data_IF_318491820032
#
_entry.id   IF_318491820032
#
_cell.length_a   1.000
_cell.length_b   1.000
_cell.length_c   1.000
_cell.angle_alpha   90.00
_cell.angle_beta   90.00
_cell.angle_gamma   90.00
#
_symmetry.space_group_name_H-M   'P 1'
#
loop_
_entity.id
_entity.type
_entity.pdbx_description
1 polymer ?
#
# COMPACT_ATOMS: atom_id res chain seq x y z
N UNK A 1 -27.02 -8.33 8.23
CA UNK A 1 -26.08 -7.18 8.87
C UNK A 1 -25.05 -8.13 9.74
N UNK A 2 -25.18 -10.02 9.25
CA UNK A 2 -23.73 -10.11 9.63
C UNK A 2 -22.46 -9.93 8.45
N UNK A 3 -22.89 -9.73 7.71
CA UNK A 3 -21.56 -9.90 6.71
C UNK A 3 -20.49 -8.50 6.83
N UNK A 4 -21.16 -7.52 7.19
CA UNK A 4 -20.46 -6.14 7.15
C UNK A 4 -19.78 -6.10 8.20
N UNK A 5 -19.75 -6.98 9.33
CA UNK A 5 -19.25 -6.44 10.76
C UNK A 5 -18.32 -7.73 10.59
N UNK A 6 -17.92 -8.92 9.52
CA UNK A 6 -17.02 -9.83 9.64
C UNK A 6 -16.02 -9.67 8.69
N UNK A 7 -16.20 -8.86 7.54
CA UNK A 7 -15.86 -8.20 6.69
C UNK A 7 -14.64 -6.62 6.89
N UNK A 8 -15.43 -5.81 8.55
CA UNK A 8 -14.86 -4.88 8.88
C UNK A 8 -13.79 -5.62 10.04
N UNK A 9 -13.55 -6.78 10.76
CA UNK A 9 -13.03 -6.97 11.92
C UNK A 9 -12.03 -7.95 11.23
N UNK A 10 -12.20 -8.50 9.97
CA UNK A 10 -11.48 -9.02 8.90
C UNK A 10 -10.05 -7.68 8.65
N UNK A 11 -10.40 -6.91 8.43
CA UNK A 11 -9.88 -5.35 7.49
C UNK A 11 -8.90 -5.16 8.66
N UNK A 12 -9.56 -4.90 10.09
CA UNK A 12 -8.79 -4.30 11.47
C UNK A 12 -7.61 -5.17 11.57
N UNK A 13 -7.81 -6.46 11.57
CA UNK A 13 -6.96 -7.53 12.23
C UNK A 13 -5.82 -7.63 10.78
N UNK A 14 -6.10 -7.46 9.81
CA UNK A 14 -5.14 -7.16 8.54
C UNK A 14 -4.37 -6.02 8.91
N UNK A 15 -4.75 -4.70 9.30
CA UNK A 15 -3.87 -3.76 9.21
C UNK A 15 -3.31 -3.40 11.06
N UNK A 16 -3.08 -4.13 12.03
CA UNK A 16 -2.82 -4.46 13.15
C UNK A 16 -1.63 -5.34 13.03
N UNK A 17 -2.07 -6.56 12.02
CA UNK A 17 -1.17 -7.70 12.14
C UNK A 17 0.30 -6.97 10.95
N UNK A 18 -0.10 -5.99 10.09
CA UNK A 18 0.82 -4.98 9.23
C UNK A 18 1.64 -4.52 10.31
N UNK A 19 1.09 -3.77 11.20
CA UNK A 19 1.79 -2.78 12.35
C UNK A 19 3.04 -3.25 12.79
N UNK A 20 2.70 -4.53 13.36
CA UNK A 20 3.55 -5.04 14.16
C UNK A 20 4.86 -5.41 13.69
N UNK A 21 5.00 -5.64 12.28
CA UNK A 21 5.75 -6.26 10.99
C UNK A 21 7.03 -4.72 10.61
N UNK A 22 5.97 -3.60 11.02
CA UNK A 22 6.71 -2.25 10.53
C UNK A 22 7.89 -2.00 11.35
N UNK A 23 8.50 -1.48 10.95
CA UNK A 23 9.76 -0.48 11.83
C UNK A 23 9.40 0.72 11.93
N UNK A 24 9.82 0.86 13.45
CA UNK A 24 9.22 2.30 14.00
C UNK A 24 9.26 3.24 13.11
N UNK A 25 10.20 3.53 12.29
CA UNK A 25 10.51 5.07 11.04
C UNK A 25 9.45 4.78 10.34
N UNK A 26 8.71 3.52 9.80
CA UNK A 26 7.80 3.26 9.00
C UNK A 26 6.20 3.70 10.00
N UNK A 27 6.26 2.98 10.59
CA UNK A 27 4.94 3.64 11.63
C UNK A 27 4.79 4.98 11.52
N UNK A 28 5.80 5.79 11.79
CA UNK A 28 5.30 7.06 12.04
C UNK A 28 5.27 7.50 10.33
N UNK A 29 6.13 7.17 9.52
CA UNK A 29 5.79 7.87 8.16
C UNK A 29 4.37 7.07 7.95
N UNK A 30 3.36 6.46 7.81
CA UNK A 30 2.56 5.89 7.95
C UNK A 30 1.43 6.82 8.56
N UNK A 31 0.83 6.93 9.80
CA UNK A 31 1.06 7.85 10.29
C UNK A 31 0.84 9.16 10.29
N UNK A 32 1.60 9.48 9.90
CA UNK A 32 1.87 11.23 9.42
C UNK A 32 1.91 11.48 7.58
N UNK A 33 1.79 10.44 6.84
CA UNK A 33 2.45 10.84 5.43
C UNK A 33 1.14 10.24 4.62
N UNK A 34 0.61 9.18 5.35
CA UNK A 34 0.20 8.20 4.11
C UNK A 34 -1.51 8.40 4.16
N UNK A 35 -2.49 8.07 3.51
CA UNK A 35 -3.50 8.20 3.19
C UNK A 35 -4.22 6.56 2.76
N UNK A 36 -5.42 6.28 3.45
CA UNK A 36 -5.64 4.40 3.64
C UNK A 36 -6.43 4.61 2.33
N UNK A 37 -6.65 5.51 1.10
CA UNK A 37 -7.51 5.36 0.09
C UNK A 37 -6.87 5.94 -1.00
N UNK A 38 -7.04 5.59 -2.03
CA UNK A 38 -6.26 5.94 -3.81
C UNK A 38 -6.97 7.50 -3.52
N UNK A 39 -6.19 8.57 -3.73
CA UNK A 39 -6.47 10.15 -3.96
C UNK A 39 -7.25 9.91 -5.68
N UNK A 40 -7.52 8.80 -6.29
CA UNK A 40 -7.88 8.62 -7.68
C UNK A 40 -8.31 6.78 -7.54
N UNK A 41 -8.88 6.51 -8.50
CA UNK A 41 -9.42 5.42 -9.18
C UNK A 41 -8.07 4.76 -9.40
N UNK A 42 -7.80 3.65 -8.88
CA UNK A 42 -7.09 2.50 -9.18
C UNK A 42 -7.42 0.46 -8.93
N UNK A 43 -6.83 -0.11 -9.41
CA UNK A 43 -7.14 -1.47 -9.14
C UNK A 43 -6.69 -1.96 -7.73
N UNK A 44 -5.94 -0.93 -6.98
CA UNK A 44 -4.85 -1.74 -6.42
C UNK A 44 -5.80 -1.44 -4.69
N UNK A 45 -5.56 -2.09 -3.84
CA UNK A 45 -6.09 -1.68 -2.20
C UNK A 45 -5.23 -1.87 -1.28
N UNK A 46 -5.27 -1.11 0.18
CA UNK A 46 -4.31 -1.11 1.14
C UNK A 46 -4.78 -2.95 1.51
N UNK A 47 -2.91 -3.32 1.48
CA UNK A 47 -2.73 -4.72 2.42
C UNK A 47 -2.24 -5.58 1.09
N UNK A 48 -2.69 -4.88 0.01
CA UNK A 48 -2.56 -6.11 -1.07
C UNK A 48 -1.25 -6.51 -1.47
N UNK A 49 -0.91 -7.68 -1.65
CA UNK A 49 0.56 -8.33 -2.20
C UNK A 49 0.91 -8.01 -3.43
N UNK A 50 1.78 -7.27 -3.61
CA UNK A 50 2.25 -6.98 -5.06
C UNK A 50 3.58 -7.79 -5.59
N UNK A 51 3.79 -8.02 -6.89
CA UNK A 51 5.41 -8.13 -7.18
C UNK A 51 5.81 -6.06 -7.76
N UNK A 52 6.88 -5.70 -7.32
CA UNK A 52 7.16 -4.17 -7.75
C UNK A 52 8.11 -4.48 -8.80
N UNK A 53 8.32 -3.89 -9.66
CA UNK A 53 9.06 -3.22 -10.57
C UNK A 53 9.78 -2.08 -10.09
N UNK A 54 11.45 -2.22 -9.78
CA UNK A 54 12.08 -0.96 -9.19
C UNK A 54 12.92 -0.22 -10.47
N UNK A 55 13.03 0.93 -10.20
CA UNK A 55 14.00 2.12 -11.38
C UNK A 55 14.90 1.22 -11.96
N UNK A 56 15.65 -0.01 -11.68
CA UNK A 56 16.33 -0.21 -12.37
C UNK A 56 15.65 -1.48 -13.25
N UNK A 57 14.31 -1.62 -13.01
CA UNK A 57 13.47 -2.99 -13.92
C UNK A 57 13.85 -4.21 -13.37
N UNK A 58 14.02 -4.67 -12.00
CA UNK A 58 14.19 -5.66 -11.06
C UNK A 58 12.98 -5.66 -10.51
N UNK A 59 12.59 -7.10 -10.51
CA UNK A 59 10.93 -7.61 -10.20
C UNK A 59 11.39 -7.68 -8.65
N UNK A 60 10.66 -7.18 -7.28
CA UNK A 60 11.00 -7.80 -6.00
C UNK A 60 9.48 -8.12 -5.98
N UNK A 61 9.05 -9.76 -5.54
CA UNK A 61 8.05 -10.06 -5.20
C UNK A 61 7.49 -9.82 -3.56
N UNK A 62 6.43 -9.68 -3.21
CA UNK A 62 5.84 -9.93 -1.55
C UNK A 62 5.85 -8.74 -0.91
N UNK A 63 5.33 -7.88 -1.67
CA UNK A 63 5.29 -6.57 -0.96
C UNK A 63 4.01 -5.97 -1.03
N UNK A 64 3.77 -5.47 0.72
CA UNK A 64 2.45 -4.76 0.47
C UNK A 64 2.55 -3.46 0.19
N UNK A 65 1.00 -3.32 0.09
CA UNK A 65 0.79 -1.83 -0.26
C UNK A 65 0.32 -1.36 1.38
N UNK A 66 0.79 -0.56 1.55
CA UNK A 66 0.64 0.41 3.32
C UNK A 66 0.04 1.46 2.84
N UNK A 67 -0.29 1.96 1.98
CA UNK A 67 -1.14 3.18 1.75
C UNK A 67 -1.18 3.93 0.62
N UNK A 68 -1.26 5.12 0.35
CA UNK A 68 -1.62 6.01 -0.60
C UNK A 68 -1.14 7.44 -0.51
N UNK A 69 -0.73 7.99 -1.53
CA UNK A 69 -0.15 9.47 -1.36
C UNK A 69 -1.37 10.18 -0.89
N UNK A 70 -1.77 11.27 -0.06
CA UNK A 70 -2.57 12.12 0.25
C UNK A 70 -3.10 12.31 -0.58
N UNK A 71 -2.64 13.21 -1.25
CA UNK A 71 -2.80 14.75 -2.59
C UNK A 71 -1.58 14.02 -3.51
N UNK A 72 -1.95 14.26 -4.68
CA UNK A 72 -1.43 14.06 -5.91
C UNK A 72 -0.41 15.55 -5.95
N UNK A 73 1.04 15.58 -6.16
CA UNK A 73 1.74 16.53 -6.84
C UNK A 73 1.79 16.59 -8.62
N UNK A 74 1.24 17.67 -9.15
CA UNK A 74 1.04 17.14 -10.31
C UNK A 74 3.12 18.03 -11.12
N UNK A 75 3.70 18.17 -10.49
CA UNK A 75 5.01 18.95 -11.06
C UNK A 75 5.98 17.42 -10.35
N UNK A 76 5.73 16.44 -9.44
CA UNK A 76 6.30 16.05 -9.32
C UNK A 76 5.77 14.26 -9.19
N UNK A 77 6.01 13.27 -10.11
CA UNK A 77 5.52 12.02 -10.42
C UNK A 77 4.08 11.76 -10.03
N UNK A 78 3.27 12.19 -11.12
CA UNK A 78 1.93 12.47 -10.52
C UNK A 78 1.47 11.14 -10.52
N UNK A 79 1.97 10.03 -11.41
CA UNK A 79 1.76 8.92 -11.39
C UNK A 79 1.75 7.88 -10.00
N UNK A 80 3.05 8.48 -9.31
CA UNK A 80 3.46 7.61 -8.24
C UNK A 80 2.63 7.50 -6.78
N UNK A 81 1.79 6.92 -6.92
CA UNK A 81 0.52 7.42 -5.56
C UNK A 81 0.69 6.30 -4.59
N UNK A 82 1.07 5.11 -4.92
CA UNK A 82 1.37 3.60 -3.62
C UNK A 82 2.48 3.53 -2.59
N UNK A 83 2.08 3.68 -1.88
CA UNK A 83 3.71 3.17 -0.71
C UNK A 83 3.38 1.85 -0.24
N UNK A 84 4.91 1.05 -0.12
CA UNK A 84 5.31 -0.14 -0.20
C UNK A 84 6.11 -0.74 1.25
N UNK A 85 5.92 -1.44 1.59
CA UNK A 85 6.90 -2.30 3.17
C UNK A 85 8.11 -2.62 2.75
N UNK A 86 8.35 -1.79 1.55
CA UNK A 86 9.90 -2.15 1.49
C UNK A 86 11.11 -1.38 2.00
N UNK A 87 12.04 -1.60 1.60
CA UNK A 87 13.49 -0.69 2.11
C UNK A 87 13.28 0.72 1.90
N UNK A 88 12.46 1.66 0.63
CA UNK A 88 12.56 2.72 0.49
C UNK A 88 10.75 3.10 0.71
N UNK A 89 10.28 3.00 1.71
CA UNK A 89 8.91 3.01 2.42
C UNK A 89 8.27 4.49 2.10
N UNK A 90 9.31 5.61 2.13
CA UNK A 90 8.76 6.77 1.77
C UNK A 90 8.99 7.33 0.34
N UNK A 91 8.95 6.22 -0.54
CA UNK A 91 9.18 6.88 -1.85
C UNK A 91 7.98 5.69 -2.92
N UNK A 92 6.97 6.62 -2.81
CA UNK A 92 5.37 6.13 -3.66
C UNK A 92 6.25 5.32 -5.42
N UNK A 93 5.45 4.89 -5.64
CA UNK A 93 5.28 3.97 -6.70
C UNK A 93 4.33 3.85 -8.03
N UNK A 94 3.93 4.30 -9.16
CA UNK A 94 3.30 4.29 -9.96
C UNK A 94 2.19 2.58 -10.09
N UNK A 95 0.98 2.86 -10.10
CA UNK A 95 0.31 1.39 -10.42
C UNK A 95 1.01 0.66 -11.60
N UNK A 96 1.79 1.07 -12.39
CA UNK A 96 1.89 0.12 -13.68
C UNK A 96 3.25 -0.54 -13.62
N UNK A 97 3.74 -0.14 -11.95
CA UNK A 97 4.79 -0.59 -11.54
C UNK A 97 4.74 -1.70 -10.57
N UNK A 98 3.65 -2.44 -10.74
CA UNK A 98 2.88 -3.29 -9.99
C UNK A 98 2.15 -4.59 -10.41
N UNK A 99 2.20 -5.33 -10.55
CA UNK A 99 1.50 -7.19 -10.65
C UNK A 99 1.01 -7.70 -9.48
N UNK A 100 -0.28 -8.03 -9.03
CA UNK A 100 -1.18 -8.02 -8.01
C UNK A 100 -0.51 -9.42 -8.02
N UNK A 101 -0.38 -10.30 -6.68
CA UNK A 101 0.04 -11.48 -6.33
C UNK A 101 -1.47 -11.98 -5.68
N UNK A 102 -1.84 -10.94 -4.63
CA UNK A 102 -2.81 -11.38 -3.62
C UNK A 102 -3.33 -10.59 -3.39
N UNK A 103 -4.87 -10.81 -3.02
CA UNK A 103 -5.41 -9.82 -1.90
C UNK A 103 -5.59 -10.48 -0.53
N UNK A 104 -5.80 -9.89 0.49
CA UNK A 104 -6.83 -11.01 1.49
C UNK A 104 -8.44 -10.41 1.29
N UNK A 105 -8.86 -11.70 1.51
CA UNK A 105 -10.27 -12.09 1.77
C UNK A 105 -11.19 -12.83 0.26
N UNK A 106 -10.74 -12.89 -0.11
CA UNK A 106 -11.35 -14.19 -1.34
C UNK A 106 -12.11 -15.07 -0.85
#
# INVERSE_FOLDING_TARGET
>A
MKEHSEVVMSNEAAAAAMESLMSPEMRQFVEKNVASVAPIQCEFRLGDTVTVTNGYGVEIPGKKIIGFVQKIDPECRPEAIIYLDWDCYWFSVAPDKLKLESRQGS
#
